data_IF_766585084852
#
_entry.id   IF_766585084852
#
_cell.length_a   1.000
_cell.length_b   1.000
_cell.length_c   1.000
_cell.angle_alpha   90.00
_cell.angle_beta   90.00
_cell.angle_gamma   90.00
#
_symmetry.space_group_name_H-M   'P 1'
#
loop_
_entity.id
_entity.type
_entity.pdbx_description
1 polymer ?
#
# COMPACT_ATOMS: atom_id res chain seq x y z
N UNK A 1 15.72 -1.78 -3.93
CA UNK A 1 16.99 -1.78 -1.94
C UNK A 1 16.37 -1.00 -1.11
N UNK A 2 15.91 0.27 -1.03
CA UNK A 2 15.47 0.78 0.33
C UNK A 2 14.46 -0.24 1.02
N UNK A 3 13.54 -0.78 0.63
CA UNK A 3 12.81 -1.63 1.56
C UNK A 3 13.39 -3.19 2.18
N UNK A 4 14.54 -3.74 1.67
CA UNK A 4 14.95 -4.68 1.88
C UNK A 4 15.95 -4.19 3.14
N UNK A 5 16.57 -2.63 3.03
CA UNK A 5 17.45 -2.06 4.02
C UNK A 5 16.49 -1.59 4.99
N UNK A 6 15.29 -1.05 4.86
CA UNK A 6 14.23 -1.22 6.07
C UNK A 6 13.96 -2.66 6.82
N UNK A 7 13.62 -3.38 6.23
CA UNK A 7 13.16 -5.06 6.79
C UNK A 7 14.58 -5.62 7.91
N UNK A 8 15.90 -5.44 6.82
CA UNK A 8 17.32 -5.89 7.98
C UNK A 8 17.14 -4.61 9.23
N UNK A 9 17.28 -3.15 9.13
CA UNK A 9 16.82 -2.47 9.96
C UNK A 9 15.66 -2.78 10.52
N UNK A 10 14.57 -2.89 10.94
CA UNK A 10 13.71 -3.48 11.70
C UNK A 10 14.09 -4.29 12.39
N UNK A 11 14.59 -5.55 11.56
CA UNK A 11 15.27 -6.64 12.51
C UNK A 11 16.41 -6.22 13.57
N UNK A 12 17.60 -5.71 13.56
CA UNK A 12 18.26 -4.75 14.07
C UNK A 12 17.79 -4.52 15.07
N UNK A 13 16.30 -3.55 15.09
CA UNK A 13 15.81 -3.03 15.89
C UNK A 13 15.07 -3.71 17.30
N UNK A 14 14.18 -4.89 16.55
CA UNK A 14 13.81 -5.70 17.40
C UNK A 14 14.91 -6.73 17.96
N UNK A 15 15.82 -7.03 17.85
CA UNK A 15 16.98 -7.93 18.44
C UNK A 15 17.40 -6.73 19.27
N UNK A 16 17.42 -5.27 19.01
CA UNK A 16 17.82 -4.44 20.52
C UNK A 16 17.35 -3.90 21.65
N UNK A 17 15.77 -4.71 21.14
CA UNK A 17 14.59 -4.24 22.33
C UNK A 17 14.52 -5.69 22.94
N UNK A 18 15.19 -6.72 22.27
CA UNK A 18 14.61 -8.30 22.87
C UNK A 18 14.94 -8.24 24.26
N UNK A 19 13.99 -9.12 24.79
CA UNK A 19 14.44 -9.84 26.56
C UNK A 19 14.03 -11.25 26.26
N UNK A 20 15.12 -11.63 26.46
CA UNK A 20 14.96 -12.84 26.81
C UNK A 20 14.15 -13.58 28.31
N UNK A 21 13.59 -14.14 28.19
CA UNK A 21 12.42 -14.24 29.23
C UNK A 21 12.31 -15.80 29.98
N UNK A 22 13.08 -16.88 28.96
CA UNK A 22 13.37 -18.24 29.05
C UNK A 22 15.04 -18.86 28.69
N UNK A 23 15.34 -19.40 29.29
CA UNK A 23 16.68 -19.67 28.77
C UNK A 23 17.31 -20.38 27.61
N UNK A 24 16.05 -21.16 27.18
CA UNK A 24 16.02 -22.19 26.57
C UNK A 24 15.93 -21.33 24.97
N UNK A 25 15.65 -19.87 25.08
CA UNK A 25 15.57 -19.04 23.64
C UNK A 25 16.89 -18.77 23.79
N UNK A 26 18.03 -18.37 24.54
CA UNK A 26 19.36 -17.92 24.11
C UNK A 26 20.01 -18.86 22.86
N UNK A 27 20.04 -19.78 22.50
CA UNK A 27 20.80 -20.10 21.27
C UNK A 27 19.79 -19.82 19.76
N UNK A 28 18.54 -19.75 20.31
CA UNK A 28 17.60 -19.35 18.91
C UNK A 28 17.55 -18.03 18.57
N UNK A 29 18.33 -17.13 19.94
CA UNK A 29 18.46 -15.44 19.50
C UNK A 29 19.38 -15.56 18.71
N UNK A 30 20.67 -15.78 19.54
CA UNK A 30 22.15 -16.22 19.00
C UNK A 30 21.68 -16.69 17.26
N UNK A 31 21.70 -17.55 17.18
CA UNK A 31 20.67 -18.26 15.75
C UNK A 31 20.33 -16.61 14.91
N UNK A 32 19.40 -16.02 15.32
CA UNK A 32 18.54 -14.90 14.90
C UNK A 32 19.33 -13.86 14.53
N UNK A 33 20.23 -13.48 15.39
CA UNK A 33 21.54 -12.63 15.55
C UNK A 33 22.78 -12.96 14.28
N UNK A 34 23.15 -14.02 14.16
CA UNK A 34 23.80 -14.65 12.94
C UNK A 34 22.76 -14.55 11.69
N UNK A 35 21.74 -14.82 11.65
CA UNK A 35 20.96 -14.34 10.14
C UNK A 35 21.17 -12.96 10.04
N UNK A 36 20.96 -12.06 11.17
CA UNK A 36 20.91 -10.70 10.86
C UNK A 36 22.01 -10.22 10.33
N UNK A 37 23.28 -11.24 10.93
CA UNK A 37 25.16 -10.56 10.10
C UNK A 37 25.03 -10.96 8.72
N UNK A 38 24.55 -12.37 8.38
CA UNK A 38 24.56 -12.58 6.70
C UNK A 38 23.61 -11.81 6.09
N UNK A 39 22.04 -11.46 6.61
CA UNK A 39 21.44 -10.25 5.87
C UNK A 39 22.49 -8.76 5.56
N UNK A 40 22.87 -8.17 6.77
CA UNK A 40 23.79 -7.33 6.57
C UNK A 40 24.47 -7.74 5.41
N UNK A 41 25.27 -8.62 5.58
CA UNK A 41 26.31 -8.85 4.53
C UNK A 41 25.91 -8.96 2.92
N UNK A 42 25.15 -9.53 3.04
CA UNK A 42 24.56 -9.58 1.54
C UNK A 42 24.34 -8.82 0.80
N UNK A 43 23.06 -7.91 2.23
CA UNK A 43 22.88 -6.61 1.72
C UNK A 43 23.99 -5.70 0.85
N UNK A 44 24.82 -5.77 1.69
CA UNK A 44 26.28 -4.68 1.31
C UNK A 44 27.14 -5.28 0.11
N UNK A 45 26.82 -6.36 -0.14
CA UNK A 45 27.37 -7.00 -1.01
C UNK A 45 26.48 -6.98 -2.93
N UNK A 46 25.02 -6.17 -2.52
CA UNK A 46 23.70 -6.18 -3.36
C UNK A 46 23.22 -7.39 -3.42
N UNK A 47 23.53 -8.66 -2.78
CA UNK A 47 22.45 -9.44 -3.39
C UNK A 47 21.20 -9.33 -2.29
N UNK A 48 19.95 -8.83 -2.73
CA UNK A 48 18.98 -8.43 -1.94
C UNK A 48 18.26 -9.59 -1.59
N UNK A 49 18.62 -10.74 -2.47
CA UNK A 49 17.71 -11.57 -2.42
C UNK A 49 18.01 -12.70 -0.87
N UNK A 50 18.99 -13.00 -1.37
CA UNK A 50 19.93 -13.51 -0.13
C UNK A 50 19.81 -12.96 1.15
N UNK A 51 19.71 -11.14 1.19
CA UNK A 51 19.62 -10.72 2.47
C UNK A 51 18.29 -10.92 3.17
N UNK A 52 17.50 -10.80 1.73
CA UNK A 52 15.83 -10.93 2.92
C UNK A 52 15.46 -12.28 3.59
N UNK A 53 15.73 -13.04 2.43
CA UNK A 53 16.03 -14.74 3.15
C UNK A 53 16.00 -14.47 4.44
N UNK A 54 17.65 -14.41 4.66
CA UNK A 54 18.35 -14.39 6.34
C UNK A 54 17.30 -13.73 6.68
N UNK A 55 17.52 -12.38 6.47
CA UNK A 55 16.52 -11.44 7.44
C UNK A 55 15.29 -11.92 7.95
N UNK A 56 14.23 -12.87 7.09
CA UNK A 56 13.02 -13.52 6.97
C UNK A 56 13.05 -14.68 8.33
N UNK A 57 14.61 -14.88 8.04
CA UNK A 57 14.24 -16.51 8.85
C UNK A 57 14.56 -15.90 10.54
N UNK A 58 15.15 -15.35 10.37
CA UNK A 58 15.36 -14.84 11.87
C UNK A 58 14.38 -13.90 12.25
N UNK A 59 13.31 -13.25 11.47
CA UNK A 59 12.16 -12.29 11.91
C UNK A 59 11.12 -13.76 12.53
N UNK A 60 11.17 -14.98 11.73
CA UNK A 60 10.58 -16.15 12.00
C UNK A 60 10.73 -16.46 13.54
N UNK A 61 12.36 -16.68 13.53
CA UNK A 61 12.59 -17.40 14.88
C UNK A 61 12.19 -16.44 15.87
N UNK A 62 12.50 -15.41 15.88
CA UNK A 62 12.18 -14.31 17.08
C UNK A 62 10.37 -14.36 17.71
N UNK A 63 9.65 -14.68 16.03
CA UNK A 63 8.50 -14.12 15.92
C UNK A 63 7.23 -15.58 16.92
N UNK A 64 8.50 -16.38 16.88
CA UNK A 64 8.15 -18.10 17.22
C UNK A 64 9.02 -17.85 18.91
N UNK A 65 9.17 -17.50 19.18
CA UNK A 65 10.50 -17.21 20.56
C UNK A 65 9.12 -16.63 21.17
N UNK A 66 8.60 -15.59 20.90
CA UNK A 66 7.51 -14.69 21.43
C UNK A 66 5.88 -15.44 21.78
N UNK A 67 5.74 -15.95 20.28
CA UNK A 67 4.77 -16.68 20.50
C UNK A 67 4.37 -18.19 21.47
N UNK A 68 6.23 -18.29 22.02
CA UNK A 68 6.32 -19.77 23.21
C UNK A 68 6.02 -18.70 24.34
N UNK A 69 6.25 -17.33 24.66
CA UNK A 69 6.59 -17.10 25.75
C UNK A 69 7.85 -16.57 26.07
N UNK A 70 8.56 -17.45 25.15
CA UNK A 70 10.40 -17.20 25.87
C UNK A 70 10.91 -15.57 25.60
N UNK A 71 10.39 -14.65 24.69
CA UNK A 71 11.43 -13.81 24.43
C UNK A 71 10.21 -12.37 24.55
N UNK A 72 10.29 -11.41 24.94
CA UNK A 72 9.85 -10.49 24.07
C UNK A 72 10.83 -9.56 23.34
N UNK A 73 9.52 -8.37 22.58
CA UNK A 73 10.81 -7.19 21.69
C UNK A 73 9.60 -6.39 20.86
N UNK A 74 9.49 -5.75 20.17
CA UNK A 74 9.04 -4.47 19.58
C UNK A 74 9.53 -4.38 18.36
N UNK A 75 8.46 -4.93 17.35
CA UNK A 75 8.74 -4.62 15.77
C UNK A 75 8.00 -3.10 15.59
N UNK A 76 9.13 -2.15 14.92
CA UNK A 76 8.80 -1.25 14.84
C UNK A 76 8.03 -1.37 13.15
N UNK A 77 6.84 0.34 13.01
CA UNK A 77 6.52 0.15 11.67
C UNK A 77 7.49 0.58 10.46
N UNK A 78 7.70 0.28 9.19
CA UNK A 78 8.52 0.78 8.36
C UNK A 78 8.73 2.72 8.38
N UNK A 79 7.84 2.91 8.98
CA UNK A 79 7.58 4.61 9.00
C UNK A 79 8.67 4.87 10.15
N UNK A 80 8.72 4.08 11.08
CA UNK A 80 9.36 4.39 13.07
C UNK A 80 11.12 4.31 12.09
N UNK A 81 10.89 3.19 11.09
CA UNK A 81 12.59 3.04 10.83
C UNK A 81 13.44 4.06 10.02
N UNK A 82 12.29 4.66 8.67
CA UNK A 82 12.98 4.79 7.96
C UNK A 82 12.10 6.41 8.06
N UNK A 83 12.38 7.56 8.83
CA UNK A 83 11.15 8.80 8.81
C UNK A 83 11.19 9.10 7.73
N UNK A 84 11.89 8.87 6.83
CA UNK A 84 11.12 9.33 5.06
C UNK A 84 10.43 7.87 4.44
N UNK A 85 9.37 7.15 5.10
CA UNK A 85 9.39 6.20 3.98
C UNK A 85 8.14 6.73 3.82
N UNK A 86 7.98 7.15 2.61
CA UNK A 86 6.82 7.59 1.73
C UNK A 86 5.76 7.53 2.33
N UNK A 87 4.57 8.30 3.12
CA UNK A 87 3.14 7.69 2.82
C UNK A 87 2.40 8.42 1.54
N UNK A 88 2.01 7.49 0.59
CA UNK A 88 1.51 7.98 -0.65
C UNK A 88 0.13 7.26 -0.93
N UNK A 89 -0.71 8.38 -1.22
CA UNK A 89 -2.16 8.64 -1.22
C UNK A 89 -2.51 8.24 -2.43
N UNK A 90 -3.46 7.40 -2.95
CA UNK A 90 -3.69 7.41 -3.97
C UNK A 90 -5.48 7.77 -3.55
N UNK A 91 -5.98 8.13 -4.99
CA UNK A 91 -7.68 8.42 -4.89
C UNK A 91 -8.26 7.74 -5.82
N UNK A 92 -9.28 7.19 -5.91
CA UNK A 92 -10.75 6.50 -6.82
C UNK A 92 -11.85 6.10 -6.84
N UNK A 93 -12.71 5.63 -7.76
CA UNK A 93 -13.65 4.80 -7.65
C UNK A 93 -13.18 3.46 -7.38
N UNK A 94 -12.26 2.81 -8.08
CA UNK A 94 -12.63 1.33 -8.01
C UNK A 94 -13.67 0.46 -7.72
N UNK A 95 -14.21 0.85 -8.78
CA UNK A 95 -15.90 -0.05 -8.78
C UNK A 95 -15.63 -1.03 -9.00
N UNK A 96 -14.89 -1.56 -10.15
CA UNK A 96 -14.84 -3.24 -10.65
C UNK A 96 -12.73 -3.18 -10.94
N UNK A 97 -12.54 -3.62 -10.33
CA UNK A 97 -11.03 -3.85 -10.06
C UNK A 97 -10.54 -4.69 -11.32
N UNK A 98 -9.31 -4.11 -12.20
CA UNK A 98 -8.71 -4.30 -13.27
C UNK A 98 -7.51 -4.09 -13.11
N UNK A 99 -6.62 -4.80 -14.36
CA UNK A 99 -5.34 -4.48 -14.57
C UNK A 99 -5.18 -3.27 -14.36
N UNK A 100 -5.54 -2.16 -14.82
CA UNK A 100 -5.54 -0.63 -14.93
C UNK A 100 -4.93 -0.94 -13.39
N UNK A 101 -6.62 -0.69 -12.46
CA UNK A 101 -5.98 -0.39 -11.41
C UNK A 101 -5.14 -1.04 -10.58
N UNK A 102 -4.67 -2.24 -10.60
CA UNK A 102 -3.84 -3.18 -10.25
C UNK A 102 -1.90 -2.32 -10.19
N UNK A 103 -1.81 -1.99 -11.91
CA UNK A 103 -0.85 -1.24 -12.07
C UNK A 103 -0.86 0.11 -11.34
N UNK A 104 -1.60 1.03 -11.19
CA UNK A 104 -1.69 2.26 -10.65
C UNK A 104 -1.71 1.83 -9.22
N UNK A 105 -1.74 0.67 -8.74
CA UNK A 105 -1.51 0.61 -6.89
C UNK A 105 -0.01 -0.16 -6.99
N UNK A 106 0.58 -0.71 -7.82
CA UNK A 106 1.63 -1.54 -7.90
C UNK A 106 3.05 0.31 -7.95
N UNK A 107 2.56 1.23 -8.94
CA UNK A 107 3.17 2.44 -8.85
C UNK A 107 3.09 3.04 -7.58
N UNK A 108 1.99 3.16 -6.95
CA UNK A 108 2.57 3.89 -5.64
C UNK A 108 2.81 3.06 -5.39
N UNK A 109 3.04 1.95 -4.80
CA UNK A 109 3.55 0.91 -3.98
C UNK A 109 5.65 1.03 -3.99
N UNK A 110 5.32 1.21 -5.08
CA UNK A 110 7.37 1.58 -5.82
C UNK A 110 7.30 2.75 -5.01
N UNK A 111 6.61 4.17 -4.34
CA UNK A 111 7.12 4.90 -3.96
C UNK A 111 6.85 4.85 -2.48
N UNK A 112 6.47 4.18 -1.54
CA UNK A 112 6.17 3.94 -0.54
C UNK A 112 4.77 3.43 0.02
N UNK A 113 4.04 4.23 1.60
CA UNK A 113 3.22 3.50 2.16
C UNK A 113 1.47 3.72 1.31
N UNK A 114 1.05 3.01 0.76
CA UNK A 114 -0.01 2.97 -0.03
C UNK A 114 -1.18 3.24 1.19
N UNK A 115 -1.76 4.45 1.02
CA UNK A 115 -2.90 5.09 1.59
C UNK A 115 -4.29 4.65 0.22
N UNK A 116 -5.10 3.88 0.15
CA UNK A 116 -6.43 4.34 -0.74
C UNK A 116 -7.66 5.05 -0.58
N UNK A 117 -7.97 6.16 -1.05
CA UNK A 117 -8.97 6.44 -0.57
C UNK A 117 -9.97 6.40 -1.52
N UNK A 118 -10.93 5.87 -1.49
CA UNK A 118 -12.25 5.24 -2.04
C UNK A 118 -13.20 6.11 -1.99
N UNK A 119 -13.23 6.69 -3.35
CA UNK A 119 -14.99 7.72 -3.40
C UNK A 119 -15.98 7.30 -2.85
N UNK A 120 -16.42 8.10 -1.88
CA UNK A 120 -18.19 7.94 -2.22
C UNK A 120 -19.01 8.38 -3.16
N UNK A 121 -20.13 7.31 -3.44
CA UNK A 121 -20.83 7.04 -4.79
C UNK A 121 -21.51 8.04 -4.66
N UNK A 122 -21.89 8.94 -4.05
CA UNK A 122 -22.32 10.48 -4.59
C UNK A 122 -21.08 11.02 -5.84
N UNK A 123 -20.13 11.02 -4.93
CA UNK A 123 -18.91 11.81 -5.87
C UNK A 123 -18.64 11.04 -6.76
N UNK A 124 -18.04 9.88 -7.21
CA UNK A 124 -18.07 8.80 -7.98
C UNK A 124 -19.26 9.23 -9.00
N UNK A 125 -20.43 8.95 -8.48
CA UNK A 125 -21.32 9.44 -9.66
C UNK A 125 -21.20 10.38 -10.21
N UNK A 126 -20.80 11.71 -9.55
CA UNK A 126 -21.11 13.19 -10.16
C UNK A 126 -20.05 12.81 -11.24
N UNK A 127 -19.27 12.36 -11.13
CA UNK A 127 -17.69 12.53 -12.04
C UNK A 127 -17.76 11.79 -13.28
N UNK A 128 -18.52 10.31 -12.86
CA UNK A 128 -18.34 9.61 -14.17
C UNK A 128 -19.91 9.74 -14.91
N UNK A 129 -21.01 10.55 -14.35
CA UNK A 129 -21.90 11.23 -14.94
C UNK A 129 -23.23 10.23 -14.54
N UNK A 130 -22.82 8.64 -13.96
CA UNK A 130 -23.58 7.60 -13.71
C UNK A 130 -23.91 7.32 -12.64
N UNK A 131 -25.03 6.36 -12.27
CA UNK A 131 -24.87 5.53 -10.43
C UNK A 131 -23.96 4.91 -10.50
N UNK A 132 -23.13 4.34 -9.55
CA UNK A 132 -21.98 3.26 -8.92
C UNK A 132 -22.69 2.40 -8.45
N UNK A 133 -22.53 1.08 -9.41
CA UNK A 133 -22.92 -0.03 -9.18
C UNK A 133 -22.87 -1.28 -7.71
N UNK A 134 -21.56 -0.73 -6.98
CA UNK A 134 -20.74 -1.44 -6.07
C UNK A 134 -20.72 -0.24 -4.80
N UNK A 135 -21.06 -0.46 -4.18
CA UNK A 135 -21.33 0.61 -2.84
C UNK A 135 -19.69 1.20 -2.11
N UNK A 136 -19.59 2.11 -1.51
CA UNK A 136 -18.24 2.65 -1.15
C UNK A 136 -17.73 1.43 -0.38
N UNK A 137 -18.66 1.24 0.90
CA UNK A 137 -17.95 0.20 1.91
C UNK A 137 -17.21 -1.11 1.08
N UNK A 138 -17.81 -1.36 0.19
CA UNK A 138 -17.20 -3.07 -0.69
C UNK A 138 -16.22 -2.74 -1.21
N UNK A 139 -16.77 -1.70 -1.90
CA UNK A 139 -15.05 -1.18 -3.01
C UNK A 139 -13.89 -0.47 -2.13
N UNK A 140 -13.86 -0.38 -0.62
CA UNK A 140 -12.82 -0.24 0.70
C UNK A 140 -12.51 -1.48 0.90
N UNK A 141 -13.31 -2.59 1.04
CA UNK A 141 -13.14 -3.94 1.08
C UNK A 141 -12.26 -4.74 0.38
N UNK A 142 -13.11 -4.74 -0.77
CA UNK A 142 -11.81 -5.20 -1.86
C UNK A 142 -10.52 -4.47 -1.75
N UNK A 143 -10.53 -3.03 -2.51
CA UNK A 143 -9.56 -2.34 -1.74
C UNK A 143 -8.65 -2.98 -0.74
N UNK A 144 -8.76 -2.57 0.53
CA UNK A 144 -8.30 -3.22 1.08
C UNK A 144 -7.34 -4.69 1.46
N UNK A 145 -7.45 -5.31 0.92
CA UNK A 145 -7.25 -6.82 0.88
C UNK A 145 -6.09 -6.86 -0.61
N UNK A 146 -5.70 -5.80 -1.35
CA UNK A 146 -5.07 -5.79 -2.55
C UNK A 146 -3.63 -5.77 -1.71
N UNK A 147 -2.66 -6.61 -2.56
CA UNK A 147 -1.46 -6.48 -1.59
C UNK A 147 -0.54 -5.01 -1.79
N UNK A 148 -0.75 -4.22 -3.06
CA UNK A 148 -0.01 -2.73 -2.77
C UNK A 148 -0.54 -1.95 -2.06
N UNK A 149 -2.01 -2.06 -1.03
CA UNK A 149 -2.38 -1.47 -0.36
C UNK A 149 -2.33 -1.60 1.28
N UNK A 150 -2.16 -0.86 1.44
CA UNK A 150 -1.52 -0.77 3.62
C UNK A 150 -2.47 -0.25 4.05
N UNK A 151 -3.31 0.28 3.50
CA UNK A 151 -4.88 0.91 4.31
C UNK A 151 -5.88 1.45 3.09
N UNK A 152 -7.10 0.91 3.12
CA UNK A 152 -7.97 1.90 2.33
C UNK A 152 -9.13 2.43 3.60
N UNK A 153 -9.38 3.45 2.98
CA UNK A 153 -10.95 4.16 3.76
C UNK A 153 -11.63 4.88 3.02
N UNK A 154 -12.84 5.21 3.27
CA UNK A 154 -14.10 5.54 2.06
C UNK A 154 -13.52 7.54 2.67
N UNK A 155 -13.17 8.46 1.37
CA UNK A 155 -13.00 10.02 1.60
C UNK A 155 -14.49 10.50 2.08
N UNK A 156 -14.96 11.50 1.75
CA UNK A 156 -15.62 12.24 2.21
C UNK A 156 -16.58 13.07 0.85
N UNK A 157 -17.99 13.33 1.13
CA UNK A 157 -18.70 13.87 0.17
C UNK A 157 -18.25 15.20 -0.15
N UNK A 158 -18.51 16.20 1.15
CA UNK A 158 -18.39 17.54 0.40
C UNK A 158 -16.62 18.10 0.48
N UNK A 159 -15.80 17.42 0.70
CA UNK A 159 -14.37 17.61 0.62
C UNK A 159 -13.57 16.42 0.73
N UNK A 160 -12.78 16.71 -0.50
CA UNK A 160 -11.95 15.71 -1.37
C UNK A 160 -10.20 15.94 -0.44
N UNK A 161 -10.01 17.00 0.08
CA UNK A 161 -9.02 17.13 0.74
C UNK A 161 -8.57 17.49 2.12
N UNK A 162 -9.72 16.68 2.44
CA UNK A 162 -9.89 16.51 3.91
C UNK A 162 -9.24 15.51 4.28
N UNK A 163 -9.22 14.23 3.41
CA UNK A 163 -8.39 13.04 3.63
C UNK A 163 -7.24 13.25 3.48
N UNK A 164 -6.47 14.07 2.51
CA UNK A 164 -5.08 14.34 2.27
C UNK A 164 -4.81 15.44 3.62
N UNK A 165 -5.40 16.36 4.27
CA UNK A 165 -5.09 16.92 5.15
C UNK A 165 -5.25 16.06 6.61
N UNK A 166 -5.74 14.86 6.35
CA UNK A 166 -6.15 13.87 8.19
C UNK A 166 -4.88 12.73 7.71
N UNK A 167 -4.03 12.36 6.38
CA UNK A 167 -3.40 11.18 6.33
C UNK A 167 -2.24 12.35 6.34
N UNK A 168 -1.82 13.00 5.80
CA UNK A 168 -0.73 13.77 5.64
C UNK A 168 0.45 12.93 4.74
N UNK A 169 0.55 12.99 3.98
CA UNK A 169 0.98 11.45 2.60
C UNK A 169 2.18 12.98 2.23
N UNK A 170 3.35 12.18 2.17
CA UNK A 170 4.30 12.80 1.14
C UNK A 170 4.38 12.99 0.01
N UNK A 171 2.86 11.87 -0.65
CA UNK A 171 3.26 12.24 -2.27
C UNK A 171 1.79 11.66 -2.18
N UNK A 172 1.06 12.25 -3.01
CA UNK A 172 -0.34 12.58 -4.02
C UNK A 172 0.23 11.88 -5.31
N UNK A 173 -0.46 10.65 -5.14
CA UNK A 173 -0.43 10.04 -6.77
C UNK A 173 -1.53 9.92 -7.57
N UNK A 174 -1.97 10.81 -8.54
CA UNK A 174 -3.01 10.68 -9.27
C UNK A 174 -2.90 9.68 -10.34
N UNK A 175 -3.67 9.15 -10.98
CA UNK A 175 -4.33 8.12 -11.75
C UNK A 175 -4.12 8.92 -12.79
N UNK A 176 -3.19 7.92 -14.18
CA UNK A 176 -3.22 8.79 -15.50
C UNK A 176 -4.70 9.41 -16.21
N UNK A 177 -5.38 9.17 -15.80
CA UNK A 177 -6.84 9.18 -16.78
C UNK A 177 -7.66 10.33 -16.01
N UNK A 178 -6.95 10.75 -14.72
CA UNK A 178 -7.98 11.46 -13.86
C UNK A 178 -7.84 13.01 -13.99
N UNK A 179 -9.02 13.67 -14.20
CA UNK A 179 -8.85 15.16 -14.53
C UNK A 179 -8.60 15.70 -13.93
N UNK A 180 -7.95 15.70 -12.93
CA UNK A 180 -7.20 16.86 -11.87
C UNK A 180 -6.00 17.39 -12.63
N UNK A 181 -6.00 18.74 -12.82
CA UNK A 181 -4.13 19.39 -13.18
C UNK A 181 -3.87 19.26 -11.94
N UNK A 182 -2.66 19.12 -11.94
CA UNK A 182 -1.46 19.28 -10.65
C UNK A 182 -1.39 20.54 -10.58
N UNK A 183 -1.09 21.64 -11.15
CA UNK A 183 -1.07 23.32 -10.62
C UNK A 183 -1.89 23.20 -10.08
N UNK A 184 -3.45 23.40 -10.17
CA UNK A 184 -4.83 23.77 -9.63
C UNK A 184 -4.49 22.98 -8.10
N UNK A 185 -4.51 21.65 -8.70
CA UNK A 185 -4.28 20.97 -6.74
C UNK A 185 -3.21 21.01 -5.92
N UNK A 186 -2.04 21.83 -6.49
CA UNK A 186 -0.80 22.26 -6.00
C UNK A 186 -0.87 22.87 -5.21
N UNK A 187 -2.34 24.36 -5.95
CA UNK A 187 -2.47 25.69 -5.61
C UNK A 187 -3.21 25.69 -4.07
N UNK A 188 -4.00 24.34 -4.38
CA UNK A 188 -5.30 23.66 -3.44
C UNK A 188 -4.57 23.75 -2.43
N UNK A 189 -3.32 22.68 -2.54
CA UNK A 189 -2.50 22.33 -1.18
C UNK A 189 -1.64 23.25 -0.52
N UNK A 190 -1.20 24.38 -1.15
CA UNK A 190 -0.72 25.73 -1.24
C UNK A 190 -1.98 26.23 0.27
N UNK A 191 -2.73 26.78 -0.16
CA UNK A 191 -3.75 27.45 0.44
C UNK A 191 -4.28 26.79 1.89
N UNK A 192 -4.43 25.60 2.07
CA UNK A 192 -4.64 24.72 3.32
C UNK A 192 -3.15 23.95 3.59
N UNK A 193 -2.25 24.51 3.86
CA UNK A 193 -0.73 24.11 4.33
C UNK A 193 -0.58 22.75 4.38
N UNK A 194 -0.58 22.22 3.26
CA UNK A 194 -0.44 20.65 2.65
C UNK A 194 0.59 20.68 1.57
N UNK A 195 1.87 19.77 2.48
CA UNK A 195 3.25 19.97 1.78
C UNK A 195 3.10 18.40 1.14
N UNK A 196 2.55 18.23 0.47
CA UNK A 196 2.60 16.69 -0.32
C UNK A 196 3.15 17.02 -1.74
N UNK A 197 4.28 15.88 -2.19
CA UNK A 197 4.14 16.12 -3.79
C UNK A 197 3.35 15.33 -4.87
N UNK A 198 2.75 15.87 -6.00
CA UNK A 198 2.14 15.80 -6.81
C UNK A 198 2.45 14.97 -7.48
N UNK A 199 2.27 13.96 -7.53
CA UNK A 199 2.59 13.14 -9.03
C UNK A 199 1.79 12.50 -10.11
N UNK A 200 1.89 12.17 -11.82
CA UNK A 200 1.40 11.25 -12.21
C UNK A 200 1.52 9.61 -12.43
N UNK A 201 0.88 8.68 -12.54
CA UNK A 201 0.83 7.70 -12.73
C UNK A 201 0.84 7.42 -14.30
N UNK A 202 2.01 6.26 -14.43
CA UNK A 202 1.96 5.82 -16.44
C UNK A 202 0.65 5.33 -16.65
N UNK A 203 0.22 5.51 -17.92
CA UNK A 203 -0.89 4.78 -18.39
C UNK A 203 -0.43 3.38 -18.29
N UNK A 204 -1.50 2.23 -18.10
CA UNK A 204 -1.56 1.06 -18.18
C UNK A 204 -2.99 0.69 -19.51
N UNK A 205 -1.94 0.54 -20.59
CA UNK A 205 -2.70 -0.15 -21.79
C UNK A 205 -3.40 -1.41 -21.82
N UNK A 206 -4.84 -1.89 -21.89
CA UNK A 206 -5.36 -3.31 -22.20
C UNK A 206 -6.75 -3.49 -22.52
N UNK A 207 -7.00 -4.75 -22.79
CA UNK A 207 -8.89 -4.35 -23.46
C UNK A 207 -9.25 -4.15 -21.99
N UNK A 208 -9.44 -4.71 -21.35
CA UNK A 208 -10.46 -4.41 -20.28
C UNK A 208 -10.24 -3.33 -18.94
N UNK A 209 -9.41 -2.60 -19.04
CA UNK A 209 -8.36 -1.57 -18.82
C UNK A 209 -9.20 -0.38 -17.85
N UNK A 210 -11.14 -0.76 -17.90
CA UNK A 210 -11.72 0.40 -18.09
C UNK A 210 -13.17 0.16 -17.41
N UNK A 211 -13.22 -0.06 -15.94
CA UNK A 211 -14.57 -0.52 -15.18
C UNK A 211 -16.35 -0.15 -16.13
N UNK A 212 -15.64 0.90 -17.40
CA UNK A 212 -16.36 1.15 -18.24
C UNK A 212 -17.01 0.06 -19.48
N UNK A 213 -15.48 -0.63 -19.79
CA UNK A 213 -15.05 -1.24 -20.98
C UNK A 213 -15.70 -2.83 -20.54
N UNK A 214 -15.25 -2.87 -19.58
CA UNK A 214 -16.07 -4.36 -18.90
C UNK A 214 -17.57 -4.44 -18.66
N UNK A 215 -18.21 -3.09 -17.99
CA UNK A 215 -19.89 -3.38 -17.79
C UNK A 215 -20.43 -3.49 -19.61
N UNK A 216 -19.80 -2.72 -19.89
CA UNK A 216 -20.50 -3.13 -21.59
C UNK A 216 -20.12 -4.17 -22.45
N UNK A 217 -18.77 -4.63 -22.40
CA UNK A 217 -18.42 -5.99 -22.53
C UNK A 217 -19.56 -7.33 -22.06
N UNK A 218 -19.68 -6.90 -20.36
CA UNK A 218 -21.24 -8.27 -19.68
C UNK A 218 -21.97 -7.35 -20.42
N UNK A 219 -22.61 -6.28 -20.93
CA UNK A 219 -23.79 -6.07 -21.21
C UNK A 219 -23.63 -6.32 -22.89
N UNK A 220 -23.06 -6.62 -23.78
CA UNK A 220 -23.21 -7.18 -25.18
C UNK A 220 -22.94 -8.53 -24.91
N UNK A 221 -22.00 -9.25 -23.68
CA UNK A 221 -22.45 -10.60 -23.39
C UNK A 221 -23.41 -11.30 -23.27
N UNK A 222 -23.86 -10.56 -22.07
CA UNK A 222 -25.22 -11.40 -21.59
C UNK A 222 -26.84 -10.62 -21.83
N UNK A 223 -26.56 -9.07 -22.40
CA UNK A 223 -28.19 -8.89 -22.78
C UNK A 223 -28.34 -8.37 -24.27
N UNK A 224 -27.62 -8.71 -25.15
CA UNK A 224 -27.99 -8.59 -26.99
C UNK A 224 -28.24 -10.11 -27.02
N UNK A 225 -28.21 -11.07 -26.36
CA UNK A 225 -29.26 -11.81 -26.41
C UNK A 225 -29.27 -13.03 -25.13
N UNK A 226 -30.76 -12.63 -24.98
CA UNK A 226 -31.54 -13.76 -23.68
C UNK A 226 -31.06 -15.23 -24.01
N UNK A 227 -29.89 -15.41 -23.67
CA UNK A 227 -29.42 -16.72 -23.41
C UNK A 227 -28.48 -16.77 -21.76
N UNK A 228 -29.33 -17.48 -20.90
CA UNK A 228 -29.36 -18.52 -19.66
C UNK A 228 -27.85 -18.19 -19.33
N UNK A 229 -27.78 -17.64 -17.82
CA UNK A 229 -26.84 -18.75 -16.93
C UNK A 229 -28.06 -18.88 -15.72
#
# INVERSE_FOLDING_TARGET
>A
MERAEIYVRNLERALGTLKVLDDRAREVVELAEAYLRDSKYYLSRGDVFTSVAAASYAEGLLDALRLLGYADFVWSRPSEIEKNYKKVLIAGTFELLHPGHISYMEQAWRLGRVVAVVSRDTNAAKIKGRSISVPAENRARVVSSIYYVHKARIGYEDDMLRVVEEERPDVVLLGANQPFDERSLAEKFRRRGIEAQILRAEPYECDLCSTTRIINKILETFCEGSRRV
#
